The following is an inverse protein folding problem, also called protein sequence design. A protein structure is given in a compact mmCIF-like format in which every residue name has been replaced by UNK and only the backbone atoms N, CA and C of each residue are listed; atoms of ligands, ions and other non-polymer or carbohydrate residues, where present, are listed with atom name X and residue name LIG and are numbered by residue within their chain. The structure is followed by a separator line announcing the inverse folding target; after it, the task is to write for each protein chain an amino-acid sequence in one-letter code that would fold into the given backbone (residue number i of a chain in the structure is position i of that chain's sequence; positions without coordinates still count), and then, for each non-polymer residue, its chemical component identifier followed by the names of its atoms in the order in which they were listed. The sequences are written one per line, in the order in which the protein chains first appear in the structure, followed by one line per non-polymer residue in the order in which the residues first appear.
data_IF_553021852686
#
_entry.id   IF_553021852686
#
_cell.length_a   1.000
_cell.length_b   1.000
_cell.length_c   1.000
_cell.angle_alpha   90.00
_cell.angle_beta   90.00
_cell.angle_gamma   90.00
#
_symmetry.space_group_name_H-M   'P 1'
#
loop_
_entity.id
_entity.type
_entity.pdbx_description
1 polymer ?
#
# COMPACT_ATOMS: atom_id res chain seq x y z
N UNK A 1 21.36 -10.25 -10.29
CA UNK A 1 19.57 -10.58 -9.88
C UNK A 1 19.15 -9.37 -10.59
N UNK A 2 17.77 -9.34 -11.87
CA UNK A 2 17.27 -8.32 -12.24
C UNK A 2 16.27 -7.99 -11.43
N UNK A 3 16.64 -6.74 -10.35
CA UNK A 3 15.27 -6.10 -10.06
C UNK A 3 14.52 -5.89 -10.28
N UNK A 4 12.80 -6.70 -10.22
CA UNK A 4 11.38 -6.26 -11.36
C UNK A 4 11.34 -4.92 -10.44
N UNK A 5 11.00 -3.88 -11.35
CA UNK A 5 10.52 -2.58 -11.02
C UNK A 5 9.74 -2.48 -10.11
N UNK A 6 9.95 -1.20 -9.15
CA UNK A 6 9.32 -0.59 -8.02
C UNK A 6 8.13 -0.03 -8.31
N UNK A 7 6.80 -0.44 -7.76
CA UNK A 7 5.45 0.51 -7.85
C UNK A 7 5.35 1.01 -6.86
N UNK A 8 3.83 1.90 -6.96
CA UNK A 8 3.28 2.80 -5.87
C UNK A 8 1.88 2.37 -5.76
N UNK A 9 1.46 2.36 -4.76
CA UNK A 9 0.11 2.32 -4.24
C UNK A 9 -0.47 2.83 -3.68
N UNK A 10 -1.14 4.17 -3.39
CA UNK A 10 -2.42 4.47 -2.90
C UNK A 10 -3.48 3.94 -1.57
N UNK A 11 -2.88 4.47 -0.67
CA UNK A 11 -4.50 3.94 -0.03
C UNK A 11 -3.97 2.09 0.22
N UNK A 12 -2.82 1.26 0.62
CA UNK A 12 -2.91 0.17 0.73
C UNK A 12 -3.11 -0.81 1.44
N UNK A 13 -3.94 -0.52 2.48
CA UNK A 13 -4.76 -0.70 3.26
C UNK A 13 -6.24 -0.59 3.25
N UNK A 14 -6.60 -0.22 1.60
CA UNK A 14 -7.88 -0.30 1.40
C UNK A 14 -8.48 -1.74 0.87
N UNK A 15 -9.61 -2.30 0.41
CA UNK A 15 -9.89 -3.31 0.40
C UNK A 15 -8.95 -4.15 -1.11
N UNK A 16 -9.74 -3.16 -2.17
CA UNK A 16 -8.89 -3.20 -3.67
C UNK A 16 -7.13 -3.30 -3.44
N UNK A 17 -6.50 -2.25 -3.08
CA UNK A 17 -5.08 -1.52 -2.75
C UNK A 17 -4.67 -2.82 -2.05
N UNK A 18 -4.94 -3.57 -0.79
CA UNK A 18 -4.20 -4.73 -0.44
C UNK A 18 -4.28 -5.89 -1.16
N UNK A 19 -5.05 -5.96 -2.36
CA UNK A 19 -5.24 -7.66 -3.30
C UNK A 19 -4.06 -6.91 -4.41
N UNK A 20 -3.84 -5.72 -4.85
CA UNK A 20 -2.88 -5.06 -5.80
C UNK A 20 -1.46 -5.38 -5.25
N UNK A 21 -1.29 -4.70 -3.92
CA UNK A 21 0.01 -4.89 -3.46
C UNK A 21 0.18 -6.54 -3.40
N UNK A 22 -0.90 -7.45 -2.71
CA UNK A 22 -0.39 -8.82 -2.77
C UNK A 22 0.03 -9.51 -4.28
N UNK A 23 -0.77 -9.13 -5.09
CA UNK A 23 -0.50 -9.37 -6.43
C UNK A 23 1.24 -8.89 -7.45
N UNK A 24 1.06 -7.73 -6.79
CA UNK A 24 2.36 -7.09 -6.77
C UNK A 24 3.84 -7.97 -6.43
N UNK A 25 3.93 -8.23 -4.82
CA UNK A 25 4.38 -9.00 -4.17
C UNK A 25 4.61 -10.28 -4.90
N UNK A 26 3.89 -10.73 -5.23
CA UNK A 26 3.74 -12.48 -5.40
C UNK A 26 4.35 -12.19 -6.94
N UNK A 27 4.12 -11.02 -7.59
CA UNK A 27 4.80 -11.45 -9.30
C UNK A 27 6.28 -10.80 -8.98
N UNK A 28 7.17 -10.30 -7.53
CA UNK A 28 8.32 -10.13 -7.31
C UNK A 28 8.84 -8.95 -7.42
N UNK A 29 7.69 -7.76 -7.84
CA UNK A 29 8.00 -6.43 -7.56
C UNK A 29 7.89 -5.43 -5.84
N UNK A 30 8.94 -4.99 -6.14
CA UNK A 30 8.73 -3.86 -4.94
C UNK A 30 7.82 -3.15 -5.00
N UNK A 31 7.01 -3.07 -3.95
CA UNK A 31 5.99 -2.09 -3.62
C UNK A 31 6.39 -1.00 -2.32
N UNK A 32 5.62 0.24 -2.91
CA UNK A 32 5.59 1.52 -1.92
C UNK A 32 4.46 1.22 -1.58
N UNK A 33 3.72 1.48 -0.58
CA UNK A 33 1.86 1.52 -0.12
C UNK A 33 1.90 2.68 0.69
N UNK A 34 1.09 3.59 0.63
CA UNK A 34 0.83 4.28 1.45
C UNK A 34 -0.06 4.25 2.48
N UNK A 35 -0.21 4.37 3.99
CA UNK A 35 -1.69 5.14 4.68
C UNK A 35 -1.66 6.26 5.18
N UNK A 36 -2.85 6.08 5.65
CA UNK A 36 -2.68 7.59 6.28
C UNK A 36 -2.70 7.95 7.43
N UNK A 37 -2.80 6.48 7.96
CA UNK A 37 -2.51 6.74 9.85
C UNK A 37 -1.50 5.52 10.61
N UNK A 38 -0.41 5.86 11.31
CA UNK A 38 0.84 5.06 11.20
C UNK A 38 0.37 4.03 12.21
N UNK A 39 -0.54 4.15 12.81
CA UNK A 39 -1.15 3.44 13.53
C UNK A 39 -1.12 2.09 13.13
N UNK A 40 -2.23 1.99 11.86
CA UNK A 40 -2.60 1.40 11.07
C UNK A 40 -1.29 0.36 10.15
N UNK A 41 -0.01 1.65 10.07
CA UNK A 41 1.55 0.70 9.80
C UNK A 41 1.71 -0.25 10.62
N UNK A 42 1.83 0.15 11.71
CA UNK A 42 2.08 -1.00 12.94
C UNK A 42 1.40 -1.98 13.06
N UNK A 43 -0.06 -2.20 12.58
CA UNK A 43 -1.28 -2.87 12.85
C UNK A 43 -0.60 -4.15 11.40
N UNK A 44 -0.99 -3.29 10.51
CA UNK A 44 -0.37 -3.57 9.35
C UNK A 44 0.36 -4.64 9.37
N UNK A 45 1.90 -3.84 9.16
CA UNK A 45 3.11 -4.68 9.02
C UNK A 45 2.98 -5.74 9.93
N UNK A 46 2.63 -5.94 11.20
CA UNK A 46 2.45 -7.09 12.09
C UNK A 46 1.51 -7.74 11.84
N UNK A 47 0.40 -7.80 11.23
CA UNK A 47 -0.55 -8.08 10.46
C UNK A 47 0.17 -9.40 9.39
N UNK A 48 0.93 -8.49 8.21
CA UNK A 48 1.80 -9.11 7.16
C UNK A 48 2.76 -9.73 7.38
N UNK A 49 3.68 -9.75 8.60
CA UNK A 49 4.72 -10.25 9.03
C UNK A 49 4.49 -11.51 9.48
N UNK A 50 3.14 -11.43 10.54
CA UNK A 50 3.08 -12.68 11.78
C UNK A 50 2.27 -13.43 11.22
N UNK A 51 1.20 -13.01 10.10
CA UNK A 51 -0.11 -13.93 9.65
C UNK A 51 0.20 -14.79 8.27
N UNK A 52 0.80 -16.23 8.35
CA UNK A 52 0.29 -17.15 7.51
C UNK A 52 -1.24 -17.30 6.74
N UNK A 53 -2.09 -16.49 7.24
CA UNK A 53 -3.22 -16.08 6.43
C UNK A 53 -4.30 -14.64 6.96
N UNK A 54 -4.88 -14.17 6.42
CA UNK A 54 -5.59 -14.63 5.10
C UNK A 54 -5.20 -13.69 3.82
N UNK A 55 -4.15 -12.86 3.97
CA UNK A 55 -3.14 -11.86 2.76
C UNK A 55 -2.34 -12.01 2.87
N UNK A 56 -1.28 -13.64 2.46
CA UNK A 56 -0.21 -14.18 2.64
C UNK A 56 0.75 -13.17 1.70
N UNK A 57 1.48 -12.08 2.24
CA UNK A 57 1.98 -11.28 1.30
C UNK A 57 3.64 -12.16 1.39
N UNK A 58 3.46 -12.67 0.70
CA UNK A 58 4.84 -13.43 0.22
C UNK A 58 5.72 -12.75 -0.61
N UNK A 59 6.99 -12.53 0.42
CA UNK A 59 7.73 -10.89 -0.10
C UNK A 59 7.99 -9.95 0.62
N UNK A 60 6.68 -9.32 1.31
CA UNK A 60 6.78 -8.52 2.07
C UNK A 60 7.87 -7.88 2.88
N UNK A 61 8.54 -9.05 3.77
CA UNK A 61 9.17 -8.46 4.71
C UNK A 61 10.80 -7.91 3.34
N UNK A 62 11.16 -8.24 2.32
CA UNK A 62 11.77 -7.84 1.62
C UNK A 62 11.45 -6.54 0.49
N UNK A 63 10.45 -6.89 0.07
CA UNK A 63 9.88 -5.77 -1.11
C UNK A 63 8.55 -4.86 -1.04
N UNK A 64 8.13 -4.62 0.35
CA UNK A 64 7.07 -3.88 0.47
C UNK A 64 7.53 -3.17 1.74
N UNK A 65 7.46 -1.46 0.87
CA UNK A 65 7.49 -0.58 2.24
C UNK A 65 6.26 0.38 2.30
N UNK A 66 6.13 0.54 3.57
CA UNK A 66 4.78 1.44 3.93
C UNK A 66 5.69 2.71 4.24
N UNK A 67 4.75 3.84 3.67
CA UNK A 67 4.70 4.80 3.83
C UNK A 67 3.35 5.81 4.39
N UNK A 68 3.31 6.97 5.54
CA UNK A 68 2.50 7.86 5.57
C UNK A 68 2.50 8.88 4.58
N UNK A 69 1.06 8.59 4.11
CA UNK A 69 0.74 10.24 3.24
C UNK A 69 -0.87 10.07 3.57
N UNK A 70 -1.09 11.23 2.66
CA UNK A 70 -2.52 11.59 2.89
C UNK A 70 -2.93 12.33 2.05
N UNK A 71 -4.08 12.02 1.53
CA UNK A 71 -4.53 13.05 -0.11
C UNK A 71 -4.82 14.44 0.21
N UNK A 72 -5.22 14.64 1.57
CA UNK A 72 -5.63 16.02 2.08
C UNK A 72 -3.97 16.84 2.01
N UNK A 73 -2.96 16.14 1.88
CA UNK A 73 -1.58 16.91 2.33
C UNK A 73 -0.80 17.58 0.97
N UNK A 74 -0.82 18.68 0.89
CA UNK A 74 0.21 19.01 -0.49
C UNK A 74 1.53 18.77 -0.27
N UNK A 75 2.05 17.87 -1.38
CA UNK A 75 3.11 17.39 -1.94
C UNK A 75 3.75 16.35 -0.72
N UNK A 76 1.93 15.31 0.08
CA UNK A 76 2.02 14.51 0.88
C UNK A 76 2.52 12.69 0.04
N UNK A 77 2.68 12.75 -1.18
CA UNK A 77 2.95 11.82 -1.73
C UNK A 77 4.49 11.64 -2.85
N UNK A 78 5.23 13.07 -2.45
CA UNK A 78 6.33 13.41 -3.80
C UNK A 78 7.40 12.68 -3.51
N UNK A 79 7.35 12.46 -2.10
CA UNK A 79 8.80 11.31 -1.68
C UNK A 79 8.58 10.31 -1.76
N UNK A 80 7.46 9.84 -2.16
CA UNK A 80 7.13 8.34 -2.46
C UNK A 80 6.73 7.59 -3.06
N UNK A 81 6.53 8.50 -4.61
CA UNK A 81 6.30 8.50 -6.14
C UNK A 81 8.00 8.56 -6.63
N UNK A 82 8.91 8.93 -6.09
CA UNK A 82 10.11 9.14 -6.89
C UNK A 82 11.08 7.71 -7.07
N UNK A 83 11.07 7.31 -8.09
CA UNK A 83 12.12 6.25 -8.51
C UNK A 83 10.82 5.27 -8.66
N UNK A 84 9.74 5.54 -8.37
CA UNK A 84 8.82 3.73 -9.07
C UNK A 84 8.85 3.99 -10.73
N UNK A 85 8.26 3.29 -11.12
CA UNK A 85 7.82 3.12 -12.07
C UNK A 85 6.57 3.24 -13.08
N UNK A 86 5.83 2.84 -11.77
CA UNK A 86 4.40 2.64 -11.82
C UNK A 86 3.59 3.27 -10.81
N UNK A 87 2.58 3.64 -10.79
CA UNK A 87 1.19 4.43 -9.37
C UNK A 87 0.37 3.70 -10.10
N UNK A 88 -0.32 3.25 -9.21
CA UNK A 88 -1.86 2.99 -8.63
C UNK A 88 -2.16 3.61 -7.72
N UNK A 89 -2.91 4.72 -8.20
CA UNK A 89 -3.39 5.89 -6.93
C UNK A 89 -5.14 5.71 -6.46
N UNK A 90 -5.22 4.22 -5.81
CA UNK A 90 -6.85 3.66 -5.02
C UNK A 90 -6.93 4.21 -4.23
N UNK A 91 -5.82 5.09 -3.49
CA UNK A 91 -6.74 5.76 -2.21
C UNK A 91 -7.86 6.88 -3.12
N UNK A 92 -9.13 7.00 -2.24
CA UNK A 92 -9.99 7.79 -2.28
C UNK A 92 -10.82 7.66 -0.78
N UNK A 93 -11.18 8.93 -0.52
CA UNK A 93 -11.93 9.60 0.79
C UNK A 93 -13.44 9.24 0.59
N UNK A 94 -13.88 7.64 1.33
CA UNK A 94 -15.39 6.71 1.25
C UNK A 94 -16.06 7.80 3.12
N UNK A 95 -16.52 8.74 2.41
CA UNK A 95 -17.22 9.30 3.23
C UNK A 95 -18.82 8.74 4.14
N UNK A 96 -18.47 8.14 5.25
CA UNK A 96 -19.47 7.26 5.54
C UNK A 96 -20.86 8.08 5.80
N UNK A 97 -21.49 8.23 4.77
CA UNK A 97 -22.84 8.90 5.32
C UNK A 97 -24.04 8.85 3.66
N UNK A 98 -24.08 7.53 3.72
CA UNK A 98 -24.98 6.74 2.71
C UNK A 98 -26.64 7.33 3.61
N UNK A 99 -26.50 8.71 3.53
CA UNK A 99 -28.43 9.01 3.96
C UNK A 99 -29.19 8.24 2.72
N UNK A 100 -29.86 6.92 2.77
CA UNK A 100 -30.26 6.87 2.13
C UNK A 100 -31.67 7.66 2.18
N UNK A 101 -32.46 8.06 1.40
CA UNK A 101 -33.23 9.02 1.49
C UNK A 101 -34.75 7.46 1.55
#
# INVERSE_FOLDING_TARGET
MDQKMKVYVTGASGFLASWLVKRHLLSGYHVIGTVRDPEKIMIMSRKWQEAGTSVGLEGARERLTLARADLMEEGGFDRAIMGCHGVFHTASPVMGSATHP
#
